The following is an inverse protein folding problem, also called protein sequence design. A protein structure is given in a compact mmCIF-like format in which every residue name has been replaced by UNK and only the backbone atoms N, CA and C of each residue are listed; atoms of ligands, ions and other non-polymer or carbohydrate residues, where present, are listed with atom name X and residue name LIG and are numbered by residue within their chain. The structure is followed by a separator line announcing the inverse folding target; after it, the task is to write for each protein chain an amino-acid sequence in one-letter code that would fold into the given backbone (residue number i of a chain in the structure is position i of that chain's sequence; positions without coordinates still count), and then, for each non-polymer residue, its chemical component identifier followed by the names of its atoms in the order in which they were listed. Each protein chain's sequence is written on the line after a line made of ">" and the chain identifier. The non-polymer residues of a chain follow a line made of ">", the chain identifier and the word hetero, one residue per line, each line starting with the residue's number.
data_IF_422821620706
#
_entry.id   IF_422821620706
#
_cell.length_a   1.000
_cell.length_b   1.000
_cell.length_c   1.000
_cell.angle_alpha   90.00
_cell.angle_beta   90.00
_cell.angle_gamma   90.00
#
_symmetry.space_group_name_H-M   'P 1'
#
loop_
_entity.id
_entity.type
_entity.pdbx_description
1 polymer ?
#
# COMPACT_ATOMS: atom_id res chain seq x y z
N UNK A 1 34.46 28.64 -28.36
CA UNK A 1 32.89 27.48 -27.97
C UNK A 1 32.00 28.28 -28.77
N UNK A 2 31.63 27.59 -29.65
CA UNK A 2 30.84 28.33 -30.59
C UNK A 2 29.42 28.41 -29.77
N UNK A 3 28.60 28.64 -29.68
CA UNK A 3 27.16 29.35 -29.62
C UNK A 3 26.39 28.09 -29.99
N UNK A 4 26.42 27.04 -31.04
CA UNK A 4 26.05 25.59 -31.64
C UNK A 4 26.24 24.69 -30.25
N UNK A 5 27.22 25.00 -29.58
CA UNK A 5 27.89 23.74 -28.79
C UNK A 5 27.15 23.91 -27.48
N UNK A 6 26.67 25.72 -27.47
CA UNK A 6 26.37 26.19 -26.07
C UNK A 6 24.45 25.46 -26.02
N UNK A 7 24.01 25.58 -26.77
CA UNK A 7 22.88 25.58 -27.17
C UNK A 7 22.38 23.86 -26.81
N UNK A 8 23.45 23.29 -27.57
CA UNK A 8 23.04 21.56 -27.48
C UNK A 8 23.55 20.69 -26.52
N UNK A 9 24.46 21.46 -25.45
CA UNK A 9 24.72 20.78 -24.08
C UNK A 9 23.56 21.56 -23.44
N UNK A 10 23.00 22.83 -23.26
CA UNK A 10 21.81 23.04 -22.40
C UNK A 10 20.37 22.13 -22.96
N UNK A 11 20.48 22.18 -24.28
CA UNK A 11 19.56 20.81 -24.62
C UNK A 11 19.20 19.44 -24.15
N UNK A 12 20.51 18.94 -23.83
CA UNK A 12 21.07 17.21 -23.14
C UNK A 12 21.16 17.53 -21.75
N UNK A 13 21.29 18.64 -21.12
CA UNK A 13 20.56 18.64 -19.87
C UNK A 13 19.47 19.26 -19.73
N UNK A 14 18.24 19.78 -20.17
CA UNK A 14 17.57 19.73 -19.99
C UNK A 14 16.72 18.41 -20.52
N UNK A 15 16.53 17.72 -21.24
CA UNK A 15 16.33 16.26 -21.46
C UNK A 15 17.08 15.66 -20.41
N UNK A 16 18.08 15.38 -19.94
CA UNK A 16 18.57 14.64 -18.80
C UNK A 16 17.67 14.87 -17.30
N UNK A 17 17.13 16.29 -17.46
CA UNK A 17 16.52 16.80 -16.09
C UNK A 17 15.13 16.47 -16.27
N UNK A 18 14.49 16.45 -17.73
CA UNK A 18 13.31 16.00 -17.75
C UNK A 18 12.95 14.40 -17.58
N UNK A 19 14.05 13.66 -18.16
CA UNK A 19 13.78 12.31 -17.35
C UNK A 19 14.04 12.21 -15.79
N UNK A 20 15.19 12.57 -15.15
CA UNK A 20 15.11 12.54 -14.00
C UNK A 20 13.86 12.58 -13.16
N UNK A 21 13.28 14.24 -13.75
CA UNK A 21 11.83 14.53 -13.10
C UNK A 21 10.76 13.53 -13.58
N UNK A 22 10.65 12.96 -14.64
CA UNK A 22 9.58 11.76 -14.83
C UNK A 22 10.14 10.26 -14.19
N UNK A 23 11.42 10.15 -14.12
CA UNK A 23 12.00 9.22 -13.40
C UNK A 23 11.38 9.37 -11.67
N UNK A 24 11.51 10.35 -11.14
CA UNK A 24 10.98 10.54 -9.72
C UNK A 24 9.45 11.04 -9.85
N UNK A 25 8.70 10.74 -10.53
CA UNK A 25 6.85 11.17 -10.65
C UNK A 25 6.75 9.34 -10.78
N UNK A 26 7.09 8.33 -11.66
CA UNK A 26 7.18 7.11 -12.03
C UNK A 26 7.47 6.38 -10.44
N UNK A 27 8.70 6.58 -10.14
CA UNK A 27 9.07 6.35 -8.13
C UNK A 27 8.01 6.68 -7.40
N UNK A 28 7.50 7.79 -7.73
CA UNK A 28 6.39 8.03 -6.35
C UNK A 28 5.30 7.40 -6.86
N UNK A 29 4.78 7.55 -8.09
CA UNK A 29 3.28 6.51 -8.22
C UNK A 29 3.43 4.94 -7.95
N UNK A 30 5.06 4.27 -8.32
CA UNK A 30 4.96 2.80 -7.97
C UNK A 30 5.02 2.92 -6.48
N UNK A 31 5.59 3.41 -5.86
CA UNK A 31 5.63 3.57 -4.04
C UNK A 31 4.51 3.96 -3.47
N UNK A 32 3.66 4.54 -4.36
CA UNK A 32 1.90 4.66 -4.04
C UNK A 32 1.22 3.53 -4.24
N UNK A 33 1.40 2.89 -4.80
CA UNK A 33 0.79 1.36 -5.26
C UNK A 33 1.79 -0.05 -4.03
N UNK A 34 2.79 0.46 -3.55
CA UNK A 34 3.02 -0.62 -3.13
C UNK A 34 2.59 0.32 -1.53
N UNK A 35 2.31 1.04 -1.14
CA UNK A 35 2.06 1.16 0.25
C UNK A 35 0.57 0.82 -0.15
N UNK A 36 -0.21 1.55 -0.75
CA UNK A 36 -1.33 1.06 -1.17
C UNK A 36 -2.34 -0.38 -0.55
N UNK A 37 -0.84 -1.33 -1.02
CA UNK A 37 -1.00 -2.76 -0.90
C UNK A 37 -0.14 -3.18 0.61
N UNK A 38 0.82 -2.94 0.72
CA UNK A 38 1.59 -3.21 2.64
C UNK A 38 0.37 -2.54 3.61
N UNK A 39 -0.18 -0.93 3.44
CA UNK A 39 -1.28 -0.76 4.19
C UNK A 39 -2.19 -1.79 5.20
N UNK A 40 -3.26 -2.07 4.57
CA UNK A 40 -4.01 -3.31 5.02
C UNK A 40 -3.22 -4.45 5.78
N UNK A 41 -2.18 -4.91 5.02
CA UNK A 41 -0.93 -6.05 5.54
C UNK A 41 -0.50 -5.39 7.13
N UNK A 42 0.04 -4.10 7.31
CA UNK A 42 1.00 -3.82 8.25
C UNK A 42 0.09 -3.50 9.24
N UNK A 43 -1.09 -2.72 9.22
CA UNK A 43 -2.83 -2.34 9.80
C UNK A 43 -3.09 -3.74 10.77
N UNK A 44 -2.91 -5.04 9.89
CA UNK A 44 -3.58 -6.02 9.54
C UNK A 44 -2.55 -6.80 11.45
N UNK A 45 -1.43 -6.79 10.34
CA UNK A 45 -0.05 -7.40 11.74
C UNK A 45 -0.16 -6.26 13.08
N UNK A 46 -0.58 -5.18 13.09
CA UNK A 46 -0.42 -4.23 14.18
C UNK A 46 -1.91 -5.06 15.22
N UNK A 47 -3.28 -5.13 14.44
CA UNK A 47 -4.36 -5.81 14.89
C UNK A 47 -4.08 -7.01 15.44
N UNK A 48 -3.79 -7.81 14.57
CA UNK A 48 -3.86 -9.32 15.19
C UNK A 48 -2.33 -9.28 16.19
N UNK A 49 -1.50 -8.45 16.22
CA UNK A 49 -0.42 -8.20 17.32
C UNK A 49 -0.67 -7.89 18.67
N UNK A 50 -2.08 -7.15 18.49
CA UNK A 50 -2.47 -6.68 20.08
C UNK A 50 -3.77 -7.45 20.25
N UNK A 51 -4.49 -8.46 19.58
CA UNK A 51 -5.40 -9.08 20.24
C UNK A 51 -5.05 -10.92 20.55
N UNK A 52 -4.06 -10.84 19.80
CA UNK A 52 -3.22 -13.13 20.42
C UNK A 52 -3.80 -13.77 20.37
N UNK A 53 -5.85 -13.60 19.45
CA UNK A 53 -5.70 -14.93 19.06
C UNK A 53 -5.83 -14.46 17.73
N UNK A 54 -5.66 -15.99 16.88
CA UNK A 54 -5.27 -15.73 15.52
C UNK A 54 -6.92 -15.40 14.96
N UNK A 55 -8.17 -15.69 15.39
CA UNK A 55 -9.21 -16.33 14.38
C UNK A 55 -9.76 -15.08 15.43
N UNK A 56 -9.37 -13.68 15.99
CA UNK A 56 -9.92 -12.45 16.27
C UNK A 56 -9.08 -11.39 15.07
N UNK A 57 -7.76 -12.21 15.21
CA UNK A 57 -6.66 -10.94 14.71
C UNK A 57 -6.89 -11.09 12.94
N UNK A 58 -6.75 -12.31 12.39
CA UNK A 58 -7.59 -12.26 11.02
C UNK A 58 -9.41 -11.70 10.53
N UNK A 59 -10.00 -11.92 11.32
CA UNK A 59 -11.04 -11.19 11.31
C UNK A 59 -11.42 -9.91 11.73
N UNK A 60 -10.60 -9.11 12.53
CA UNK A 60 -10.30 -7.42 12.67
C UNK A 60 -9.37 -7.16 11.31
N UNK A 61 -8.79 -7.81 10.95
CA UNK A 61 -7.65 -7.27 9.84
C UNK A 61 -8.35 -7.26 8.35
N UNK A 62 -10.03 -8.62 8.26
CA UNK A 62 -10.17 -8.51 6.75
C UNK A 62 -11.61 -7.57 7.03
N UNK A 63 -11.86 -7.36 8.17
CA UNK A 63 -13.22 -5.88 8.61
C UNK A 63 -12.98 -5.13 8.45
N UNK A 64 -11.84 -4.98 9.17
CA UNK A 64 -11.25 -3.66 9.31
C UNK A 64 -10.84 -2.45 7.18
N UNK A 65 -10.56 -3.55 6.76
CA UNK A 65 -9.94 -3.46 5.28
C UNK A 65 -11.49 -3.23 5.16
N UNK A 66 -12.49 -4.26 4.90
CA UNK A 66 -13.56 -3.88 4.24
C UNK A 66 -14.63 -2.63 4.37
N UNK A 67 -14.68 -2.24 5.21
CA UNK A 67 -15.10 -1.06 6.19
C UNK A 67 -14.08 0.16 5.68
N UNK A 68 -12.96 0.17 5.56
CA UNK A 68 -11.98 1.34 4.98
C UNK A 68 -12.30 1.72 3.86
N UNK A 69 -12.15 0.34 3.26
CA UNK A 69 -12.84 0.65 1.44
C UNK A 69 -13.70 0.74 1.24
N UNK A 70 -15.11 0.40 2.12
CA UNK A 70 -16.19 0.79 1.27
C UNK A 70 -16.28 1.83 1.90
N UNK A 71 -15.66 2.29 3.10
CA UNK A 71 -16.03 4.12 3.08
C UNK A 71 -15.30 4.90 2.04
N UNK A 72 -13.96 4.41 1.53
CA UNK A 72 -13.65 5.35 0.35
C UNK A 72 -14.59 5.38 -0.92
N UNK A 73 -15.04 4.52 -1.20
CA UNK A 73 -16.01 4.15 -2.13
C UNK A 73 -17.30 5.15 -1.87
N UNK A 74 -17.42 5.15 -1.06
CA UNK A 74 -19.07 6.38 -0.67
C UNK A 74 -17.92 8.15 -1.01
N UNK A 75 -17.12 7.79 -0.32
CA UNK A 75 -16.17 9.69 -0.66
C UNK A 75 -16.22 9.35 -1.69
N UNK A 76 -15.49 8.30 -3.00
CA UNK A 76 -15.60 8.84 -4.13
C UNK A 76 -16.30 8.75 -5.29
N UNK A 77 -17.80 8.77 -4.20
CA UNK A 77 -19.06 8.95 -4.97
C UNK A 77 -19.16 7.72 -6.54
N UNK A 78 -18.97 6.70 -6.35
CA UNK A 78 -19.51 5.28 -6.98
C UNK A 78 -18.48 5.93 -8.61
N UNK A 79 -18.22 6.61 -8.87
CA UNK A 79 -16.78 6.35 -9.71
C UNK A 79 -16.04 5.22 -10.46
N UNK A 80 -16.05 4.25 -9.85
CA UNK A 80 -16.29 3.03 -10.26
C UNK A 80 -17.03 1.86 -10.27
N UNK A 81 -16.63 1.08 -10.88
CA UNK A 81 -18.08 0.41 -11.42
C UNK A 81 -17.84 -1.34 -10.18
N UNK A 82 -18.76 -0.81 -9.61
CA UNK A 82 -19.03 -2.46 -8.25
C UNK A 82 -18.70 -3.38 -8.07
N UNK A 83 -18.54 -3.72 -9.18
CA UNK A 83 -17.63 -5.31 -9.49
C UNK A 83 -16.35 -5.65 -9.40
N UNK A 84 -15.46 -4.70 -10.28
CA UNK A 84 -14.13 -4.15 -10.11
C UNK A 84 -13.82 -3.45 -8.82
N UNK A 85 -14.96 -2.82 -7.72
CA UNK A 85 -14.71 -2.16 -6.45
C UNK A 85 -14.63 -3.44 -5.76
N UNK A 86 -15.59 -4.23 -5.64
CA UNK A 86 -15.94 -5.55 -4.98
C UNK A 86 -14.86 -6.33 -4.80
N UNK A 87 -14.14 -6.85 -6.12
CA UNK A 87 -13.16 -7.89 -6.13
C UNK A 87 -11.90 -7.03 -5.57
N UNK A 88 -11.33 -5.70 -5.80
CA UNK A 88 -10.31 -4.66 -5.15
C UNK A 88 -10.40 -4.86 -3.51
N UNK A 89 -11.59 -4.53 -3.09
CA UNK A 89 -11.89 -5.11 -1.30
C UNK A 89 -11.69 -6.35 -1.08
N UNK A 90 -12.08 -7.33 -2.02
CA UNK A 90 -11.87 -8.83 -1.70
C UNK A 90 -10.48 -9.26 -1.35
N UNK A 91 -9.87 -8.34 -1.94
CA UNK A 91 -8.20 -9.17 -2.46
C UNK A 91 -7.42 -8.13 -1.16
N UNK A 92 -7.85 -6.70 -0.67
CA UNK A 92 -7.49 -5.74 -0.01
C UNK A 92 -7.79 -6.58 1.42
N UNK A 93 -8.76 -6.78 1.72
CA UNK A 93 -9.14 -7.36 2.93
C UNK A 93 -8.45 -8.77 3.04
N UNK A 94 -8.72 -10.10 1.82
CA UNK A 94 -7.52 -10.83 2.47
C UNK A 94 -5.94 -10.47 2.71
N UNK A 95 -5.50 -9.40 1.75
CA UNK A 95 -4.35 -9.06 2.65
C UNK A 95 -4.26 -8.73 4.05
N UNK A 96 -5.31 -8.07 4.27
CA UNK A 96 -5.41 -7.68 6.00
C UNK A 96 -5.84 -8.96 6.57
N UNK A 97 -6.28 -9.46 6.40
CA UNK A 97 -6.52 -10.86 7.22
C UNK A 97 -5.65 -11.90 7.09
N UNK A 98 -4.47 -11.97 6.19
CA UNK A 98 -3.22 -12.46 6.61
C UNK A 98 -2.24 -11.93 7.62
N UNK A 99 -2.33 -10.15 7.60
CA UNK A 99 -1.72 -9.85 8.06
C UNK A 99 -2.17 -9.70 9.43
N UNK A 100 -3.51 -9.74 9.78
CA UNK A 100 -4.04 -10.26 11.17
C UNK A 100 -3.48 -11.87 11.80
N UNK A 101 -3.38 -12.63 10.95
CA UNK A 101 -2.67 -13.85 11.33
C UNK A 101 -1.23 -13.95 11.50
N UNK A 102 -0.66 -12.99 11.05
CA UNK A 102 1.01 -12.99 11.10
C UNK A 102 1.37 -12.12 12.02
N UNK A 103 0.22 -11.03 12.69
CA UNK A 103 0.44 -10.20 13.83
C UNK A 103 0.14 -11.28 15.10
N UNK A 104 -0.65 -11.96 15.00
CA UNK A 104 -1.16 -12.85 16.44
C UNK A 104 -0.29 -14.34 15.92
N UNK A 105 0.53 -14.45 15.42
CA UNK A 105 1.54 -15.36 15.34
C UNK A 105 2.63 -15.14 16.11
N UNK A 106 3.30 -13.23 15.68
CA UNK A 106 4.21 -12.80 16.44
C UNK A 106 4.01 -12.50 17.91
N UNK A 107 3.28 -12.27 18.36
CA UNK A 107 2.55 -11.88 19.78
C UNK A 107 2.75 -13.66 20.50
N UNK A 108 2.02 -14.47 19.93
CA UNK A 108 2.55 -15.83 20.71
C UNK A 108 3.74 -16.19 21.17
N UNK A 109 4.44 -16.04 19.79
CA UNK A 109 6.41 -16.67 20.02
C UNK A 109 6.90 -15.49 21.12
N UNK A 110 6.61 -14.06 20.88
CA UNK A 110 7.09 -13.51 21.75
C UNK A 110 7.06 -13.92 23.61
N UNK A 111 5.20 -13.98 23.66
CA UNK A 111 5.33 -14.59 25.05
C UNK A 111 5.92 -15.56 25.35
N UNK A 112 6.08 -16.83 24.60
CA UNK A 112 6.72 -17.85 24.70
C UNK A 112 8.23 -17.80 24.64
N UNK A 113 9.07 -16.83 24.40
CA UNK A 113 9.98 -16.45 24.54
C UNK A 113 10.72 -15.61 26.00
N UNK A 114 9.66 -14.89 26.36
CA UNK A 114 9.76 -14.80 27.52
C UNK A 114 9.32 -15.56 28.89
N UNK A 115 8.80 -16.36 28.78
CA UNK A 115 8.59 -17.50 29.86
C UNK A 115 9.70 -18.60 29.80
#
# INVERSE_FOLDING_TARGET
>A
MTEIELVDRFNDDAMKAFAIFAAGILLNLGLFFVLALFAPMVVGIVCGYILGKKRNGILTGFLGAVVSYALMFIVTGFAVDIAVFGTAVLIMSLIGGAGGFIGAVLQKRMIESSS
#
